data_IF_271303129149
#
_entry.id   IF_271303129149
#
_cell.length_a   1.000
_cell.length_b   1.000
_cell.length_c   1.000
_cell.angle_alpha   90.00
_cell.angle_beta   90.00
_cell.angle_gamma   90.00
#
_symmetry.space_group_name_H-M   'P 1'
#
loop_
_entity.id
_entity.type
_entity.pdbx_description
1 polymer ?
#
# COMPACT_ATOMS: atom_id res chain seq x y z
N UNK A 1 -19.37 -5.51 -18.78
CA UNK A 1 -20.44 -6.41 -18.46
C UNK A 1 -21.27 -6.31 -19.63
N UNK A 2 -21.87 -5.39 -20.40
CA UNK A 2 -23.25 -5.25 -21.21
C UNK A 2 -22.41 -6.07 -22.49
N UNK A 3 -21.36 -6.04 -23.16
CA UNK A 3 -20.58 -6.27 -24.27
C UNK A 3 -20.06 -7.76 -23.67
N UNK A 4 -19.93 -8.13 -22.27
CA UNK A 4 -19.31 -9.77 -22.75
C UNK A 4 -20.56 -10.86 -21.79
N UNK A 5 -21.38 -10.12 -21.34
CA UNK A 5 -22.34 -11.05 -20.72
C UNK A 5 -23.65 -10.82 -21.28
N UNK A 6 -23.39 -9.90 -22.26
CA UNK A 6 -25.29 -9.54 -23.07
C UNK A 6 -26.10 -8.32 -22.12
N UNK A 7 -27.14 -7.77 -23.30
CA UNK A 7 -27.73 -7.07 -22.90
C UNK A 7 -28.56 -6.84 -21.79
N UNK A 8 -28.70 -8.56 -21.30
CA UNK A 8 -29.67 -8.54 -19.97
C UNK A 8 -29.04 -8.06 -19.01
N UNK A 9 -27.65 -8.13 -18.72
CA UNK A 9 -27.26 -7.91 -17.66
C UNK A 9 -26.66 -6.24 -17.31
N UNK A 10 -27.37 -5.73 -18.41
CA UNK A 10 -26.74 -3.95 -18.37
C UNK A 10 -27.42 -3.18 -16.73
N UNK A 11 -28.23 -3.77 -16.02
CA UNK A 11 -28.51 -3.51 -15.04
C UNK A 11 -27.00 -3.51 -13.83
N UNK A 12 -26.21 -4.64 -13.93
CA UNK A 12 -25.15 -5.39 -13.15
C UNK A 12 -24.46 -3.96 -13.69
N UNK A 13 -24.17 -4.12 -14.97
CA UNK A 13 -23.60 -2.52 -15.13
C UNK A 13 -23.65 -1.23 -14.59
N UNK A 14 -24.67 -0.88 -14.64
CA UNK A 14 -25.12 0.44 -14.34
C UNK A 14 -25.07 0.59 -12.55
N UNK A 15 -25.30 -0.96 -12.18
CA UNK A 15 -24.82 -1.08 -10.34
C UNK A 15 -22.93 -1.01 -10.02
N UNK A 16 -22.12 -1.37 -10.77
CA UNK A 16 -21.19 -1.42 -11.18
C UNK A 16 -20.21 0.03 -11.28
N UNK A 17 -20.96 0.54 -12.24
CA UNK A 17 -20.74 2.33 -12.14
C UNK A 17 -21.08 3.19 -10.86
N UNK A 18 -22.35 3.13 -10.27
CA UNK A 18 -22.87 3.72 -9.35
C UNK A 18 -21.39 3.69 -8.07
N UNK A 19 -21.15 2.08 -7.96
CA UNK A 19 -20.04 1.86 -7.22
C UNK A 19 -19.28 2.52 -7.27
N UNK A 20 -18.61 2.26 -8.44
CA UNK A 20 -17.21 3.03 -9.26
C UNK A 20 -17.38 4.32 -9.09
N UNK A 21 -18.87 4.87 -8.66
CA UNK A 21 -18.21 6.92 -8.39
C UNK A 21 -17.93 6.90 -6.92
N UNK A 22 -18.61 6.07 -6.49
CA UNK A 22 -19.13 6.11 -5.16
C UNK A 22 -17.79 6.01 -4.75
N UNK A 23 -16.55 4.94 -4.72
CA UNK A 23 -15.20 4.97 -4.49
C UNK A 23 -14.79 6.23 -4.71
N UNK A 24 -14.65 6.41 -5.96
CA UNK A 24 -13.70 7.88 -6.55
C UNK A 24 -14.56 8.93 -5.61
N UNK A 25 -15.70 9.19 -5.44
CA UNK A 25 -15.91 10.40 -4.58
C UNK A 25 -15.86 10.69 -2.87
N UNK A 26 -15.18 9.34 -2.79
CA UNK A 26 -14.71 9.10 -1.31
C UNK A 26 -13.66 9.39 -0.89
N UNK A 27 -12.61 9.39 -2.06
CA UNK A 27 -11.51 9.72 -2.34
C UNK A 27 -10.53 8.52 -1.64
N UNK A 28 -11.25 7.04 -1.42
CA UNK A 28 -10.85 6.44 -0.89
C UNK A 28 -9.05 5.50 -1.23
N UNK A 29 -8.63 5.88 -2.34
CA UNK A 29 -7.06 5.42 -2.74
C UNK A 29 -5.97 6.79 -2.83
N UNK A 30 -6.83 7.96 -2.68
CA UNK A 30 -6.37 8.83 -2.70
C UNK A 30 -5.24 9.67 -1.10
N UNK A 31 -6.78 9.76 -0.30
CA UNK A 31 -6.44 9.98 1.08
C UNK A 31 -5.49 9.27 2.26
N UNK A 32 -5.54 7.98 2.35
CA UNK A 32 -4.47 6.75 2.87
C UNK A 32 -3.24 6.90 2.42
N UNK A 33 -2.83 7.06 0.86
CA UNK A 33 -1.74 7.31 0.40
C UNK A 33 -0.91 8.06 0.58
N UNK A 34 -1.48 9.69 0.25
CA UNK A 34 -0.92 11.02 1.35
C UNK A 34 -1.04 10.95 2.47
N UNK A 35 -2.11 10.60 3.72
CA UNK A 35 -1.17 10.14 4.81
C UNK A 35 -0.30 9.49 5.15
N UNK A 36 0.02 7.62 4.35
CA UNK A 36 0.93 7.17 4.06
C UNK A 36 2.38 7.94 3.91
N UNK A 37 2.49 9.18 2.72
CA UNK A 37 3.48 9.57 2.56
C UNK A 37 4.14 10.50 3.63
N UNK A 38 3.08 11.65 3.69
CA UNK A 38 3.26 12.44 4.96
C UNK A 38 3.77 11.63 6.43
N UNK A 39 3.22 10.64 6.63
CA UNK A 39 3.71 10.16 8.39
C UNK A 39 5.32 9.33 7.78
N UNK A 40 5.55 8.48 6.41
CA UNK A 40 7.11 8.48 6.24
C UNK A 40 7.91 9.53 6.31
N UNK A 41 7.41 10.61 5.70
CA UNK A 41 8.17 11.67 5.27
C UNK A 41 8.20 12.65 6.70
N UNK A 42 7.52 12.84 7.90
CA UNK A 42 7.40 13.23 9.21
C UNK A 42 8.39 12.46 9.88
N UNK A 43 7.97 11.20 9.50
CA UNK A 43 9.01 10.10 10.67
C UNK A 43 10.35 10.02 10.51
N UNK A 44 10.74 10.42 9.07
CA UNK A 44 11.99 10.50 8.67
C UNK A 44 12.75 12.16 9.08
N UNK A 45 12.15 12.95 8.84
CA UNK A 45 12.79 14.31 9.01
C UNK A 45 12.49 14.91 10.25
N UNK A 46 11.46 14.74 10.61
CA UNK A 46 10.96 15.50 12.12
C UNK A 46 10.16 14.80 12.75
N UNK A 47 10.78 13.69 13.73
CA UNK A 47 9.83 12.30 14.12
C UNK A 47 10.11 13.01 15.85
N UNK A 48 10.17 14.45 15.84
CA UNK A 48 10.16 14.90 17.69
C UNK A 48 9.31 16.46 17.28
N UNK A 49 8.33 16.25 16.41
CA UNK A 49 7.89 17.60 15.93
C UNK A 49 8.82 19.39 16.27
N UNK A 50 9.82 18.83 16.09
CA UNK A 50 10.49 20.24 16.53
C UNK A 50 10.96 21.60 15.82
N UNK A 51 9.94 21.36 14.24
CA UNK A 51 9.35 22.80 13.65
C UNK A 51 8.26 22.62 13.32
N UNK A 52 6.64 22.99 14.28
CA UNK A 52 5.69 23.12 13.43
C UNK A 52 5.45 24.35 13.15
N UNK A 53 4.52 24.40 12.36
CA UNK A 53 3.46 26.03 11.79
C UNK A 53 2.04 25.65 11.40
N UNK A 54 0.99 26.52 12.28
CA UNK A 54 -0.21 26.96 11.58
C UNK A 54 -0.23 27.67 10.45
N UNK A 55 -0.82 26.82 9.72
CA UNK A 55 -0.83 27.16 8.24
C UNK A 55 -2.62 28.05 8.22
N UNK A 56 -3.27 27.19 8.79
CA UNK A 56 -4.96 28.33 9.47
C UNK A 56 -5.30 28.21 10.78
N UNK A 57 -5.90 29.20 11.24
CA UNK A 57 -6.19 29.35 12.20
C UNK A 57 -7.63 28.35 13.35
N UNK A 58 -7.86 27.44 11.86
CA UNK A 58 -8.70 26.62 12.41
C UNK A 58 -8.63 25.27 12.21
N UNK A 59 -7.11 24.85 11.43
CA UNK A 59 -5.81 23.82 11.24
C UNK A 59 -5.25 23.59 12.61
N UNK A 60 -5.30 22.51 12.77
CA UNK A 60 -3.82 21.99 14.15
C UNK A 60 -2.39 22.65 13.67
N UNK A 61 -1.47 22.22 14.60
CA UNK A 61 -0.27 22.30 14.01
C UNK A 61 0.60 21.40 12.94
N UNK A 62 1.35 21.74 12.26
CA UNK A 62 1.82 20.85 11.54
C UNK A 62 3.25 20.98 11.14
N UNK A 63 3.93 19.56 10.62
CA UNK A 63 5.16 19.86 10.72
C UNK A 63 5.92 20.48 9.58
N UNK A 64 6.49 20.98 9.28
CA UNK A 64 7.09 21.57 8.20
C UNK A 64 7.56 20.92 7.12
N UNK A 65 8.30 19.42 7.50
CA UNK A 65 8.90 18.44 6.50
C UNK A 65 6.90 17.85 6.07
N UNK A 66 6.24 17.59 6.44
CA UNK A 66 4.89 17.73 5.95
C UNK A 66 4.37 18.33 4.99
N UNK A 67 4.40 19.85 5.25
CA UNK A 67 4.08 20.92 4.64
C UNK A 67 4.85 20.77 3.29
N UNK A 68 6.15 20.93 3.26
CA UNK A 68 7.04 20.79 1.73
C UNK A 68 6.75 19.64 1.39
N UNK A 69 6.57 18.41 2.11
CA UNK A 69 6.34 17.10 1.16
C UNK A 69 5.02 17.25 0.53
N UNK A 70 4.17 17.69 1.29
CA UNK A 70 2.46 18.46 0.67
C UNK A 70 2.31 19.22 -0.62
N UNK A 71 3.30 19.97 -0.62
CA UNK A 71 3.73 21.31 -1.94
C UNK A 71 4.56 20.45 -2.86
N UNK A 72 5.54 19.69 -2.73
CA UNK A 72 6.17 19.25 -3.57
C UNK A 72 5.36 17.72 -4.27
N UNK A 73 4.66 16.88 -3.13
CA UNK A 73 3.63 15.60 -3.76
C UNK A 73 2.11 16.74 -4.46
N UNK A 74 1.98 17.64 -4.37
CA UNK A 74 0.94 18.18 -4.76
C UNK A 74 1.52 18.75 -6.21
N UNK A 75 2.58 19.33 -6.52
CA UNK A 75 3.32 19.80 -7.58
C UNK A 75 3.42 18.43 -8.87
N UNK A 76 4.26 17.47 -7.88
CA UNK A 76 5.01 16.64 -8.87
C UNK A 76 3.57 15.16 -9.71
N UNK A 77 2.05 15.63 -8.87
CA UNK A 77 0.98 14.95 -9.35
C UNK A 77 0.13 15.68 -10.43
N UNK A 78 0.71 17.34 -9.79
CA UNK A 78 -0.28 18.45 -10.70
C UNK A 78 0.42 18.13 -12.41
N UNK A 79 1.85 17.88 -12.37
CA UNK A 79 2.92 18.49 -13.41
C UNK A 79 2.25 16.84 -14.53
N UNK A 80 2.21 15.88 -13.46
CA UNK A 80 2.17 14.32 -14.33
C UNK A 80 0.71 14.38 -14.71
N UNK A 81 -0.46 15.23 -14.07
CA UNK A 81 -1.68 15.01 -14.56
C UNK A 81 -2.17 16.26 -15.45
N UNK A 82 -1.65 17.29 -15.95
CA UNK A 82 -1.39 17.71 -17.22
C UNK A 82 -1.17 17.47 -18.00
N UNK A 83 -0.31 16.16 -18.08
CA UNK A 83 -0.37 15.52 -19.61
C UNK A 83 -0.91 14.05 -19.83
N UNK A 84 -2.09 13.79 -19.37
CA UNK A 84 -3.16 12.78 -19.02
C UNK A 84 -2.50 11.53 -19.46
N UNK A 85 -3.57 10.81 -19.71
CA UNK A 85 -3.46 8.98 -19.10
C UNK A 85 -1.99 8.77 -19.89
N UNK A 86 -1.09 9.14 -20.98
CA UNK A 86 0.04 8.89 -21.71
C UNK A 86 0.88 8.86 -20.23
N UNK A 87 0.90 10.46 -19.69
CA UNK A 87 1.96 10.61 -19.28
C UNK A 87 2.01 10.07 -18.09
N UNK A 88 0.89 9.69 -17.11
CA UNK A 88 0.62 8.68 -15.96
C UNK A 88 1.36 7.34 -16.48
N UNK A 89 0.98 6.90 -17.59
CA UNK A 89 1.43 5.42 -17.77
C UNK A 89 2.71 5.20 -17.97
N UNK A 90 3.31 6.01 -19.10
CA UNK A 90 4.94 6.54 -18.91
C UNK A 90 5.95 6.77 -17.52
N UNK A 91 5.05 7.34 -16.59
CA UNK A 91 5.81 7.89 -15.30
C UNK A 91 5.32 6.50 -14.31
N UNK A 92 4.41 6.02 -14.38
CA UNK A 92 4.38 4.54 -13.58
C UNK A 92 4.89 3.59 -14.18
N UNK A 93 5.42 3.68 -15.36
CA UNK A 93 5.88 2.41 -16.42
C UNK A 93 7.49 2.43 -15.71
N UNK A 94 8.11 3.45 -15.12
CA UNK A 94 9.74 3.25 -15.20
C UNK A 94 8.82 3.42 -13.38
N UNK A 95 8.68 4.30 -12.32
CA UNK A 95 8.74 4.06 -11.35
C UNK A 95 8.50 2.72 -10.37
N UNK A 96 7.28 2.25 -11.21
CA UNK A 96 6.76 1.09 -10.11
C UNK A 96 7.73 -0.09 -10.39
N UNK A 97 8.54 -0.55 -11.49
CA UNK A 97 9.23 -1.29 -11.56
C UNK A 97 10.46 -0.90 -10.47
N UNK A 98 11.28 -0.05 -11.01
CA UNK A 98 11.84 0.62 -9.87
C UNK A 98 12.14 0.31 -8.15
N UNK A 99 11.11 0.94 -8.07
CA UNK A 99 10.34 1.06 -6.27
C UNK A 99 10.34 -0.90 -5.97
N UNK A 100 9.88 -1.86 -7.08
CA UNK A 100 9.34 -2.57 -6.78
C UNK A 100 10.56 -3.35 -5.88
N UNK A 101 11.66 -3.45 -7.53
CA UNK A 101 12.97 -3.80 -7.27
C UNK A 101 13.78 -3.82 -6.60
N UNK A 102 13.76 -2.37 -5.86
CA UNK A 102 14.45 -2.01 -4.58
C UNK A 102 13.72 -2.50 -3.06
N UNK A 103 12.50 -2.44 -2.91
CA UNK A 103 11.73 -3.15 -1.82
C UNK A 103 12.07 -4.22 -1.80
N UNK A 104 11.87 -5.05 -3.06
CA UNK A 104 12.06 -6.59 -3.06
C UNK A 104 14.18 -6.54 -2.32
N UNK A 105 14.80 -6.44 -3.19
CA UNK A 105 16.32 -6.79 -2.92
C UNK A 105 16.23 -6.22 -1.22
N UNK A 106 15.89 -5.55 -0.55
CA UNK A 106 16.04 -4.98 0.82
C UNK A 106 15.43 -5.71 1.54
N UNK A 107 14.15 -6.10 1.45
CA UNK A 107 13.51 -7.13 2.12
C UNK A 107 13.73 -8.83 1.88
N UNK A 108 14.84 -8.82 0.81
CA UNK A 108 15.01 -10.09 0.72
C UNK A 108 16.43 -10.09 1.27
N UNK A 109 17.14 -9.14 1.32
CA UNK A 109 18.53 -9.13 2.35
C UNK A 109 18.10 -9.24 3.95
N UNK A 110 17.01 -8.78 4.56
CA UNK A 110 17.07 -8.70 5.55
C UNK A 110 16.25 -10.33 5.94
N UNK A 111 15.44 -10.73 5.40
CA UNK A 111 15.17 -12.73 5.63
C UNK A 111 16.33 -12.73 5.71
N UNK A 112 16.97 -13.12 4.66
CA UNK A 112 18.43 -13.72 4.39
C UNK A 112 19.21 -13.17 5.74
N UNK A 113 19.43 -12.08 6.06
CA UNK A 113 20.29 -11.92 7.46
C UNK A 113 19.60 -12.29 8.33
N UNK A 114 18.54 -12.71 8.69
CA UNK A 114 17.90 -13.49 9.41
C UNK A 114 17.27 -14.70 9.06
N UNK A 115 17.87 -15.64 8.33
CA UNK A 115 17.14 -16.65 7.58
C UNK A 115 16.86 -17.67 8.76
N UNK A 116 17.69 -17.63 10.04
CA UNK A 116 18.06 -18.63 10.96
C UNK A 116 16.43 -18.65 11.69
N UNK A 117 16.05 -17.76 11.99
CA UNK A 117 14.45 -17.28 12.53
C UNK A 117 13.46 -17.44 11.62
N UNK A 118 13.41 -18.01 10.05
CA UNK A 118 12.69 -17.67 9.44
C UNK A 118 11.53 -18.80 9.42
N UNK A 119 11.98 -20.66 9.98
CA UNK A 119 11.21 -21.62 10.30
C UNK A 119 10.07 -20.88 11.94
N UNK A 120 10.95 -20.54 12.59
CA UNK A 120 10.05 -19.80 13.73
C UNK A 120 9.42 -19.03 13.50
N UNK A 121 9.04 -18.17 12.89
CA UNK A 121 8.37 -17.06 12.25
C UNK A 121 7.21 -17.05 11.84
N UNK A 122 7.62 -18.84 10.64
CA UNK A 122 6.32 -19.49 10.06
C UNK A 122 5.32 -20.45 11.06
N UNK A 123 6.22 -21.03 11.88
CA UNK A 123 5.58 -21.56 13.18
C UNK A 123 4.67 -20.53 14.00
N UNK A 124 5.28 -19.23 14.55
CA UNK A 124 4.24 -18.80 15.14
C UNK A 124 3.04 -18.26 14.13
N UNK A 125 3.36 -17.70 12.86
CA UNK A 125 2.19 -17.44 12.21
C UNK A 125 1.12 -18.52 12.07
N UNK A 126 1.39 -19.90 12.24
CA UNK A 126 0.61 -21.08 11.87
C UNK A 126 0.00 -21.13 13.30
N UNK A 127 1.11 -21.22 14.38
CA UNK A 127 0.03 -21.62 15.19
C UNK A 127 -0.69 -20.02 16.29
N UNK A 128 -0.57 -19.37 15.48
CA UNK A 128 -1.15 -17.71 16.19
C UNK A 128 -2.49 -18.15 15.70
N UNK A 129 -2.68 -18.17 14.24
CA UNK A 129 -3.81 -18.73 13.15
C UNK A 129 -4.70 -19.20 13.83
N UNK A 130 -3.88 -20.65 13.99
CA UNK A 130 -5.24 -21.87 14.54
C UNK A 130 -4.89 -22.29 16.61
N UNK A 131 -4.36 -21.01 17.42
CA UNK A 131 -4.41 -21.17 19.13
C UNK A 131 -5.62 -20.89 19.01
N UNK A 132 -6.20 -22.10 19.71
CA UNK A 132 -7.57 -22.07 20.94
C UNK A 132 -7.55 -20.80 21.76
N UNK A 133 -6.35 -19.97 22.18
CA UNK A 133 -6.72 -19.08 22.96
C UNK A 133 -7.18 -18.09 21.80
N UNK A 134 -6.90 -17.79 20.39
CA UNK A 134 -7.78 -17.22 19.42
C UNK A 134 -8.65 -16.96 19.27
N UNK A 135 -9.60 -18.46 19.98
CA UNK A 135 -10.86 -18.79 19.66
C UNK A 135 -11.14 -18.81 21.26
N UNK A 136 -10.90 -18.75 21.86
CA UNK A 136 -11.46 -18.98 23.67
C UNK A 136 -11.58 -17.23 24.15
N UNK A 137 -10.48 -16.86 24.43
CA UNK A 137 -10.21 -15.46 25.17
C UNK A 137 -10.80 -14.28 24.83
N UNK A 138 -12.33 -14.28 25.33
CA UNK A 138 -13.06 -13.33 24.68
C UNK A 138 -13.13 -13.00 23.42
N UNK A 139 -13.39 -13.74 22.85
CA UNK A 139 -13.09 -14.43 21.64
C UNK A 139 -13.38 -13.88 20.30
N UNK A 140 -15.09 -14.08 20.44
CA UNK A 140 -15.96 -13.19 19.31
C UNK A 140 -15.76 -12.01 18.94
N UNK A 141 -15.56 -11.20 19.67
CA UNK A 141 -15.08 -9.38 19.34
C UNK A 141 -13.84 -9.43 18.76
N UNK A 142 -12.91 -10.41 19.43
CA UNK A 142 -11.38 -10.06 18.60
C UNK A 142 -11.37 -10.40 17.63
N UNK A 143 -11.79 -12.08 17.64
CA UNK A 143 -11.74 -12.63 16.06
C UNK A 143 -12.41 -11.92 15.09
N UNK A 144 -13.80 -11.23 15.31
CA UNK A 144 -14.13 -10.31 14.21
C UNK A 144 -13.16 -9.11 13.96
N UNK A 145 -13.06 -8.33 14.60
CA UNK A 145 -12.15 -7.24 14.72
C UNK A 145 -11.20 -7.37 13.73
N UNK A 146 -10.41 -8.84 14.09
CA UNK A 146 -9.20 -9.03 13.02
C UNK A 146 -9.79 -9.37 11.99
N UNK A 147 -10.76 -10.43 11.36
CA UNK A 147 -11.15 -10.43 10.56
C UNK A 147 -11.69 -9.51 9.53
N UNK A 148 -12.09 -8.84 10.36
CA UNK A 148 -12.66 -7.50 9.79
C UNK A 148 -11.52 -6.38 9.22
N UNK A 149 -10.09 -6.55 10.18
CA UNK A 149 -9.48 -5.68 9.48
C UNK A 149 -8.70 -6.50 8.72
N UNK A 150 -8.04 -7.86 8.13
CA UNK A 150 -7.95 -9.11 7.95
C UNK A 150 -8.28 -8.44 6.45
N UNK A 151 -9.34 -9.06 6.29
CA UNK A 151 -10.76 -8.91 5.09
C UNK A 151 -10.47 -7.71 4.40
N UNK A 152 -10.41 -6.23 5.24
CA UNK A 152 -10.04 -4.65 4.88
C UNK A 152 -9.18 -4.53 4.12
N UNK A 153 -7.87 -4.92 4.74
CA UNK A 153 -6.70 -4.78 4.36
C UNK A 153 -6.08 -5.66 3.07
N UNK A 154 -6.74 -7.24 3.00
CA UNK A 154 -7.08 -7.66 1.84
C UNK A 154 -7.54 -7.11 0.43
N UNK A 155 -8.73 -6.37 0.60
CA UNK A 155 -9.39 -5.73 -0.20
C UNK A 155 -8.28 -4.73 -0.89
N UNK A 156 -7.98 -4.04 0.23
CA UNK A 156 -7.61 -2.63 -0.18
C UNK A 156 -6.24 -2.92 -0.81
N UNK A 157 -5.21 -3.82 -0.83
CA UNK A 157 -4.06 -4.29 -1.26
C UNK A 157 -3.63 -3.97 -2.84
N UNK A 158 -4.34 -4.66 -3.14
CA UNK A 158 -4.49 -4.07 -4.96
C UNK A 158 -6.36 -3.37 -5.58
N UNK A 159 -5.66 -3.09 -6.78
CA UNK A 159 -7.38 -2.98 -7.25
C UNK A 159 -8.25 -4.06 -7.86
N UNK A 160 -7.71 -5.01 -7.91
CA UNK A 160 -8.73 -6.47 -8.17
C UNK A 160 -9.50 -6.42 -6.66
N UNK A 161 -8.67 -6.30 -5.62
CA UNK A 161 -9.79 -6.72 -4.54
C UNK A 161 -11.06 -4.93 -4.65
N UNK A 162 -10.47 -3.89 -4.74
CA UNK A 162 -11.27 -3.21 -4.96
C UNK A 162 -12.10 -3.31 -5.57
N UNK A 163 -12.23 -3.64 -7.17
CA UNK A 163 -12.76 -3.74 -8.32
C UNK A 163 -12.53 -2.77 -9.36
N UNK A 164 -11.46 -1.63 -8.91
CA UNK A 164 -11.08 -1.01 -10.16
C UNK A 164 -10.01 -1.33 -11.25
N UNK A 165 -9.54 -2.36 -11.12
CA UNK A 165 -8.87 -3.06 -11.69
C UNK A 165 -9.67 -2.95 -13.82
N UNK A 166 -10.69 -3.05 -13.49
CA UNK A 166 -11.38 -3.29 -14.92
C UNK A 166 -11.57 -1.95 -15.36
N UNK A 167 -11.41 -0.83 -14.71
CA UNK A 167 -11.36 0.39 -15.59
C UNK A 167 -10.53 1.05 -15.77
N UNK A 168 -8.91 0.78 -14.87
CA UNK A 168 -8.00 1.06 -15.53
C UNK A 168 -7.80 -0.29 -16.83
N UNK A 169 -7.91 -1.23 -16.70
CA UNK A 169 -8.35 -2.51 -18.22
C UNK A 169 -8.97 -1.88 -19.39
N UNK A 170 -9.95 -1.00 -19.26
CA UNK A 170 -10.70 -0.25 -20.52
C UNK A 170 -10.14 0.99 -20.62
N UNK A 171 -8.63 0.87 -20.87
CA UNK A 171 -7.57 1.73 -21.47
C UNK A 171 -6.45 0.90 -22.24
N UNK A 172 -6.82 -0.54 -21.90
CA UNK A 172 -5.61 -1.62 -22.73
C UNK A 172 -5.73 -1.17 -23.85
N UNK A 173 -4.86 -1.35 -24.40
CA UNK A 173 -4.47 -1.46 -26.16
C UNK A 173 -4.20 -3.05 -26.36
N UNK A 174 -5.43 -4.24 -26.26
CA UNK A 174 -4.82 -4.92 -26.71
C UNK A 174 -6.73 -5.77 -26.91
N UNK A 175 -6.42 -7.18 -28.44
CA UNK A 175 -7.05 -7.24 -28.99
C UNK A 175 -7.99 -8.95 -28.79
N UNK A 176 -7.08 -8.97 -27.31
CA UNK A 176 -7.48 -10.31 -26.39
C UNK A 176 -7.70 -10.22 -25.02
N UNK A 177 -8.98 -10.45 -24.80
CA UNK A 177 -9.13 -10.76 -23.18
C UNK A 177 -8.65 -11.30 -22.28
N UNK A 178 -8.06 -12.33 -22.90
CA UNK A 178 -7.22 -13.52 -22.00
C UNK A 178 -5.74 -12.47 -21.41
N UNK A 179 -5.17 -12.28 -22.77
CA UNK A 179 -3.98 -11.18 -22.83
C UNK A 179 -3.56 -10.52 -21.57
N UNK A 180 -4.82 -9.60 -21.62
CA UNK A 180 -4.91 -8.31 -20.93
C UNK A 180 -5.48 -9.02 -19.06
N UNK A 181 -6.49 -10.53 -18.93
CA UNK A 181 -6.66 -10.90 -18.02
C UNK A 181 -5.37 -11.74 -17.35
N UNK A 182 -4.49 -12.38 -17.90
CA UNK A 182 -2.79 -12.38 -17.72
C UNK A 182 -2.03 -11.57 -17.29
N UNK A 183 -1.79 -10.29 -17.59
CA UNK A 183 -1.29 -8.98 -17.40
C UNK A 183 -1.88 -8.89 -16.09
N UNK A 184 -3.31 -8.20 -15.83
CA UNK A 184 -3.72 -8.04 -14.35
C UNK A 184 -3.76 -9.30 -13.91
N UNK A 185 -3.14 -10.53 -13.89
CA UNK A 185 -3.34 -11.28 -12.93
C UNK A 185 -1.20 -11.49 -12.48
N UNK A 186 -0.64 -11.03 -13.26
CA UNK A 186 0.35 -11.20 -12.81
C UNK A 186 0.86 -9.55 -11.88
N UNK A 187 0.28 -8.29 -12.54
CA UNK A 187 0.41 -7.63 -11.32
C UNK A 187 -0.15 -7.79 -9.66
N UNK A 188 -1.55 -8.98 -9.32
CA UNK A 188 -2.09 -8.85 -8.35
C UNK A 188 -0.87 -10.40 -7.47
N UNK A 189 -0.50 -11.11 -8.46
CA UNK A 189 0.38 -11.74 -8.05
C UNK A 189 1.33 -11.07 -7.11
N UNK A 190 2.04 -10.37 -8.08
CA UNK A 190 3.21 -9.98 -7.32
C UNK A 190 3.36 -8.93 -6.41
N UNK A 191 2.25 -8.16 -6.27
CA UNK A 191 1.72 -7.45 -5.05
C UNK A 191 0.97 -8.31 -3.91
N UNK A 192 0.50 -9.35 -4.07
CA UNK A 192 0.03 -9.87 -2.65
C UNK A 192 0.45 -11.58 -2.40
N UNK A 193 1.56 -11.71 -3.04
CA UNK A 193 1.97 -13.24 -2.66
C UNK A 193 3.73 -12.57 -3.06
N UNK A 194 4.24 -11.66 -3.33
CA UNK A 194 5.38 -11.48 -3.44
C UNK A 194 5.49 -10.67 -2.19
N UNK A 195 5.17 -9.26 -2.57
CA UNK A 195 5.49 -8.20 -1.93
C UNK A 195 4.76 -8.29 -0.28
N UNK A 196 3.48 -8.12 -0.41
CA UNK A 196 2.93 -8.55 1.19
C UNK A 196 3.54 -9.40 2.03
N UNK A 197 3.94 -10.70 1.24
CA UNK A 197 4.08 -12.15 2.14
C UNK A 197 5.81 -11.46 2.70
N UNK A 198 6.81 -10.99 1.61
CA UNK A 198 7.85 -10.54 2.09
C UNK A 198 7.94 -9.33 3.28
N UNK A 199 6.85 -8.78 3.69
CA UNK A 199 6.62 -7.93 4.77
C UNK A 199 6.01 -8.16 5.38
N UNK A 200 5.18 -8.97 5.47
CA UNK A 200 4.34 -9.66 6.32
C UNK A 200 5.62 -10.25 7.57
N UNK A 201 6.21 -11.46 6.32
CA UNK A 201 7.45 -11.88 7.29
C UNK A 201 8.38 -11.27 7.95
N UNK A 202 8.97 -9.85 6.95
CA UNK A 202 10.11 -9.25 7.70
C UNK A 202 9.58 -8.75 9.06
N UNK A 203 8.23 -8.39 9.12
CA UNK A 203 7.60 -7.84 10.81
C UNK A 203 7.35 -9.01 11.39
N UNK A 204 7.50 -10.10 11.24
CA UNK A 204 7.23 -11.51 12.08
C UNK A 204 8.50 -11.84 12.13
N UNK A 205 9.75 -11.83 11.98
CA UNK A 205 10.74 -11.67 11.89
C UNK A 205 11.78 -10.71 13.19
N UNK A 206 11.61 -10.17 12.94
CA UNK A 206 11.90 -8.79 13.45
C UNK A 206 11.45 -8.56 15.13
N UNK A 207 9.81 -9.42 15.11
CA UNK A 207 9.35 -9.08 16.18
C UNK A 207 8.44 -7.29 16.00
N UNK A 208 8.29 -7.07 15.29
CA UNK A 208 8.03 -5.70 15.49
C UNK A 208 6.46 -5.43 14.94
N UNK A 209 5.80 -6.49 15.45
CA UNK A 209 4.14 -6.94 15.43
C UNK A 209 3.87 -6.86 16.81
N UNK A 210 4.96 -6.62 17.92
CA UNK A 210 4.83 -6.61 19.37
C UNK A 210 5.03 -5.28 20.19
N UNK A 211 5.57 -4.60 19.39
CA UNK A 211 6.04 -3.35 19.91
C UNK A 211 4.63 -2.19 20.08
N UNK A 212 4.76 -1.79 21.24
CA UNK A 212 3.44 -1.07 21.41
C UNK A 212 3.60 0.09 20.89
N UNK A 213 2.22 1.27 19.94
CA UNK A 213 2.25 2.36 20.03
C UNK A 213 2.70 2.31 18.48
N UNK A 214 3.39 1.35 17.68
CA UNK A 214 3.86 1.22 16.07
C UNK A 214 2.31 1.10 15.64
N UNK A 215 1.96 2.17 15.14
CA UNK A 215 0.75 1.75 13.36
C UNK A 215 1.02 2.42 12.23
N UNK A 216 0.32 1.37 11.18
CA UNK A 216 0.69 1.35 9.73
C UNK A 216 2.40 1.53 9.46
N UNK A 217 2.41 2.72 8.73
CA UNK A 217 4.08 2.45 8.15
C UNK A 217 5.32 2.48 9.35
N UNK A 218 5.21 2.60 10.73
CA UNK A 218 6.12 2.88 11.43
C UNK A 218 6.65 1.47 11.91
N UNK A 219 5.85 0.18 11.83
CA UNK A 219 5.79 -1.28 12.22
C UNK A 219 6.65 -1.28 11.14
N UNK A 220 6.51 -1.51 9.63
CA UNK A 220 7.80 -1.70 8.95
C UNK A 220 8.60 -1.02 8.53
N UNK A 221 8.70 0.36 9.12
CA UNK A 221 10.39 1.19 9.48
C UNK A 221 10.66 0.31 10.49
N UNK A 222 10.37 0.38 11.33
CA UNK A 222 10.77 -0.87 12.73
C UNK A 222 11.44 -2.20 12.28
N UNK A 223 10.70 -2.81 11.02
CA UNK A 223 11.43 -4.10 10.80
C UNK A 223 12.50 -3.75 10.10
N UNK A 224 12.46 -3.02 9.06
CA UNK A 224 13.77 -2.77 8.19
C UNK A 224 14.56 -2.15 9.39
N UNK A 225 14.52 -1.28 10.53
CA UNK A 225 15.40 -0.89 10.97
C UNK A 225 16.50 -1.23 11.82
N UNK A 226 15.64 -2.85 12.24
CA UNK A 226 16.29 -3.98 13.14
C UNK A 226 16.40 -4.71 12.35
N UNK A 227 16.22 -5.33 11.26
CA UNK A 227 16.42 -6.83 10.38
C UNK A 227 17.34 -6.44 9.22
N UNK A 228 17.89 -4.97 9.18
CA UNK A 228 18.79 -4.64 7.66
C UNK A 228 19.90 -4.59 8.77
N UNK A 229 21.36 -5.28 8.12
CA UNK A 229 22.83 -4.99 8.45
C UNK A 229 23.16 -3.23 8.17
N UNK A 230 22.54 -2.48 8.32
CA UNK A 230 22.70 -1.14 7.64
C UNK A 230 22.74 -0.24 8.69
N UNK A 231 22.80 1.11 9.24
CA UNK A 231 22.27 1.91 9.92
C UNK A 231 20.61 2.04 10.03
N UNK A 232 20.18 2.40 10.95
CA UNK A 232 19.01 2.78 11.31
C UNK A 232 18.65 3.56 10.71
N UNK A 233 18.99 5.02 10.17
CA UNK A 233 18.72 5.88 9.19
C UNK A 233 18.65 5.84 7.88
N UNK A 234 19.90 4.69 7.27
CA UNK A 234 20.01 4.27 5.84
C UNK A 234 18.51 3.20 5.70
N UNK A 235 18.29 2.60 6.47
CA UNK A 235 17.51 1.48 6.15
C UNK A 235 15.62 2.57 6.22
N UNK A 236 15.94 3.07 6.96
CA UNK A 236 14.33 4.28 7.25
C UNK A 236 14.25 5.16 6.10
N UNK A 237 15.68 5.72 5.44
CA UNK A 237 15.67 6.58 4.24
C UNK A 237 14.75 5.61 3.06
N UNK A 238 15.35 4.25 2.45
CA UNK A 238 15.15 3.42 1.69
C UNK A 238 13.66 2.80 1.88
N UNK A 239 13.14 3.07 2.93
CA UNK A 239 11.77 2.10 3.05
C UNK A 239 10.91 3.96 2.81
N UNK A 240 11.28 4.87 3.38
CA UNK A 240 10.58 5.64 3.01
C UNK A 240 10.74 6.30 2.00
N UNK A 241 11.70 5.76 0.96
CA UNK A 241 11.72 6.37 -0.46
C UNK A 241 10.84 5.32 -1.00
N UNK A 242 10.92 4.28 -0.78
CA UNK A 242 10.33 3.13 -1.40
C UNK A 242 8.34 3.31 -1.63
N UNK A 243 8.25 3.92 -0.12
CA UNK A 243 6.82 3.92 0.24
C UNK A 243 6.42 5.79 -0.52
N UNK A 244 6.91 6.93 -0.61
CA UNK A 244 6.87 7.73 -1.50
C UNK A 244 6.26 7.37 -3.15
N UNK A 245 6.97 6.71 -3.47
CA UNK A 245 7.41 6.09 -4.64
C UNK A 245 5.84 5.41 -5.31
N UNK A 246 5.60 4.42 -4.40
CA UNK A 246 4.33 3.53 -4.20
C UNK A 246 2.97 4.05 -3.76
N UNK A 247 3.02 5.20 -2.88
CA UNK A 247 1.79 6.52 -2.82
C UNK A 247 1.59 7.09 -3.76
N UNK A 248 2.82 7.73 -4.50
CA UNK A 248 2.87 8.69 -5.54
C UNK A 248 2.30 7.63 -6.47
N UNK A 249 2.67 6.78 -7.12
CA UNK A 249 2.13 5.78 -8.36
C UNK A 249 0.44 5.47 -7.75
N UNK A 250 0.12 5.20 -6.84
CA UNK A 250 -1.22 5.09 -6.83
C UNK A 250 -2.13 6.60 -6.66
N UNK A 251 -1.70 7.12 -6.47
CA UNK A 251 -2.39 8.51 -6.67
C UNK A 251 -2.48 8.93 -7.78
N UNK A 252 -1.85 8.11 -8.45
CA UNK A 252 -1.58 8.49 -10.11
C UNK A 252 -2.68 7.67 -10.52
N UNK A 253 -2.60 6.45 -10.21
CA UNK A 253 -3.38 5.87 -10.74
C UNK A 253 -4.97 5.72 -9.95
N UNK A 254 -5.75 6.50 -9.14
CA UNK A 254 -6.77 6.77 -9.01
C UNK A 254 -7.33 8.40 -9.34
N UNK A 255 -6.25 8.96 -9.80
CA UNK A 255 -6.81 10.67 -10.53
C UNK A 255 -6.59 10.00 -12.29
N UNK A 256 -6.65 8.67 -12.68
CA UNK A 256 -7.01 8.12 -14.02
C UNK A 256 -8.46 7.88 -14.26
#
# INVERSE_FOLDING_TARGET
>A
IELGMGKKFKWLAKIFAFFGVCVGLFGIGTFSQVNGISSAVHGFFDPNDAFTVKILPFLGEYSWSVVIASLILSFCVAAVLIGGVKRIASVSQIIVPFMAVIYFVFAVILICCNITKVPAAFATIVTAAFSPKAITGGAVGSMLIAMQKGVARGIFSNEAGLGSAPIAAAAAQTNSPVRQGLVSMTGTFIDTIIICTLTGLSIVLTGAWQVEGLEGVQVTTYAFQHGLPFPAQFSSFILMLCLVFFAFTTILGWDY
#
